data_IF_059184908594
#
_entry.id   IF_059184908594
#
_cell.length_a   1.000
_cell.length_b   1.000
_cell.length_c   1.000
_cell.angle_alpha   90.00
_cell.angle_beta   90.00
_cell.angle_gamma   90.00
#
_symmetry.space_group_name_H-M   'P 1'
#
loop_
_entity.id
_entity.type
_entity.pdbx_description
1 polymer ?
#
# COMPACT_ATOMS: atom_id res chain seq x y z
N UNK A 1 14.80 -13.50 4.40
CA UNK A 1 14.91 -12.58 5.07
C UNK A 1 14.16 -11.17 5.15
N UNK A 2 14.28 -10.53 3.71
CA UNK A 2 14.51 -9.29 3.77
C UNK A 2 12.70 -9.08 2.92
N UNK A 3 12.08 -9.87 2.58
CA UNK A 3 10.48 -9.30 2.12
C UNK A 3 9.34 -9.87 3.33
N UNK A 4 10.26 -10.49 4.69
CA UNK A 4 9.12 -10.68 5.76
C UNK A 4 9.17 -8.74 6.39
N UNK A 5 10.11 -8.10 6.14
CA UNK A 5 10.37 -6.68 7.11
C UNK A 5 9.57 -6.20 6.01
N UNK A 6 9.38 -6.09 4.69
CA UNK A 6 9.25 -5.23 3.64
C UNK A 6 7.10 -5.19 4.18
N UNK A 7 6.67 -6.40 4.22
CA UNK A 7 5.28 -6.87 4.58
C UNK A 7 4.89 -6.32 6.12
N UNK A 8 6.20 -6.12 7.37
CA UNK A 8 5.98 -5.93 8.31
C UNK A 8 5.53 -4.18 8.08
N UNK A 9 6.86 -3.83 7.35
CA UNK A 9 6.66 -1.74 6.83
C UNK A 9 5.28 -1.16 6.62
N UNK A 10 4.62 -2.21 5.30
CA UNK A 10 3.09 -1.89 4.65
C UNK A 10 2.58 -2.20 5.82
N UNK A 11 2.58 -3.38 6.18
CA UNK A 11 1.64 -3.07 7.69
C UNK A 11 1.38 -2.07 8.56
N UNK A 12 2.37 -1.66 9.35
CA UNK A 12 2.45 -0.54 10.35
C UNK A 12 1.98 0.23 9.50
N UNK A 13 2.02 0.80 8.66
CA UNK A 13 1.87 1.96 7.50
C UNK A 13 0.28 1.59 7.38
N UNK A 14 -0.25 0.44 6.88
CA UNK A 14 -1.91 0.51 6.82
C UNK A 14 -2.48 0.43 7.96
N UNK A 15 -1.84 0.44 9.38
CA UNK A 15 -2.58 0.29 10.39
C UNK A 15 -2.33 1.69 11.54
N UNK A 16 -1.63 2.48 10.70
CA UNK A 16 -1.34 4.18 11.07
C UNK A 16 -2.61 4.76 10.58
N UNK A 17 -2.64 4.53 9.18
CA UNK A 17 -3.96 4.94 8.42
C UNK A 17 -5.41 4.24 8.81
N UNK A 18 -5.38 3.32 9.09
CA UNK A 18 -6.85 2.93 9.73
C UNK A 18 -7.28 3.54 11.21
N UNK A 19 -6.27 4.11 11.63
CA UNK A 19 -6.27 4.56 13.30
C UNK A 19 -6.68 6.18 12.78
N UNK A 20 -6.62 6.89 11.42
CA UNK A 20 -7.12 8.11 11.07
C UNK A 20 -9.00 8.37 11.52
N UNK A 21 -9.19 9.55 12.33
CA UNK A 21 -10.37 9.60 12.21
C UNK A 21 -11.00 9.95 10.98
N UNK A 22 -10.57 10.41 9.71
CA UNK A 22 -11.31 10.70 8.86
C UNK A 22 -11.25 9.25 7.93
N UNK A 23 -10.41 8.34 8.03
CA UNK A 23 -10.54 6.27 7.64
C UNK A 23 -12.20 5.69 8.57
N UNK A 24 -11.88 6.19 9.72
CA UNK A 24 -12.93 5.19 10.74
C UNK A 24 -14.32 5.79 10.38
N UNK A 25 -14.16 7.02 9.81
CA UNK A 25 -15.83 7.73 9.34
C UNK A 25 -16.04 6.96 8.22
N UNK A 26 -15.03 6.59 7.23
CA UNK A 26 -15.32 6.48 6.03
C UNK A 26 -15.21 4.80 5.87
N UNK A 27 -16.64 4.11 5.81
CA UNK A 27 -16.51 2.79 6.26
C UNK A 27 -16.03 1.88 4.84
N UNK A 28 -16.01 2.36 3.29
CA UNK A 28 -15.71 1.75 2.70
C UNK A 28 -14.33 1.94 2.40
N UNK A 29 -13.73 3.17 3.21
CA UNK A 29 -12.15 2.97 2.57
C UNK A 29 -11.24 2.65 4.04
N UNK A 30 -12.06 2.54 5.11
CA UNK A 30 -11.65 1.29 6.05
C UNK A 30 -11.78 -0.27 5.79
N UNK A 31 -12.34 -0.36 5.37
CA UNK A 31 -12.92 -1.89 5.16
C UNK A 31 -11.96 -2.44 3.82
N UNK A 32 -11.61 -1.40 2.81
CA UNK A 32 -10.66 -1.27 1.81
C UNK A 32 -9.37 -1.43 2.24
N UNK A 33 -8.93 -0.68 3.69
CA UNK A 33 -7.33 -1.00 4.20
C UNK A 33 -7.34 -1.87 4.90
N UNK A 34 -8.33 -2.58 5.69
CA UNK A 34 -8.85 -3.59 6.73
C UNK A 34 -8.39 -4.99 5.43
N UNK A 35 -8.88 -4.99 4.75
CA UNK A 35 -8.91 -6.23 3.61
C UNK A 35 -7.46 -6.37 3.04
N UNK A 36 -6.75 -5.10 2.67
CA UNK A 36 -5.42 -5.44 2.44
C UNK A 36 -4.30 -5.81 3.55
N UNK A 37 -4.52 -4.92 4.96
CA UNK A 37 -4.14 -5.54 5.94
C UNK A 37 -4.08 -7.42 6.13
N UNK A 38 -5.32 -7.70 6.40
CA UNK A 38 -5.94 -8.88 6.87
C UNK A 38 -4.83 -9.96 5.19
N UNK A 39 -5.21 -9.83 4.71
CA UNK A 39 -4.39 -10.79 3.14
C UNK A 39 -2.94 -10.38 3.13
N UNK A 40 -1.88 -9.43 3.66
CA UNK A 40 -0.75 -9.26 4.16
C UNK A 40 -0.59 -10.25 5.08
N UNK A 41 -1.11 -9.97 6.34
CA UNK A 41 -0.93 -10.95 7.33
C UNK A 41 -1.44 -12.49 6.95
N UNK A 42 -2.17 -13.00 6.36
CA UNK A 42 -2.08 -13.83 5.72
C UNK A 42 -1.20 -14.55 4.98
N UNK A 43 0.20 -13.74 4.45
CA UNK A 43 1.19 -14.10 3.48
C UNK A 43 0.65 -13.68 1.93
N UNK A 44 -0.17 -13.16 1.93
CA UNK A 44 -0.78 -12.73 0.45
C UNK A 44 0.71 -11.41 -0.12
N UNK A 45 1.02 -11.57 -1.25
CA UNK A 45 2.05 -10.94 -1.85
C UNK A 45 1.39 -9.12 -1.84
N UNK A 46 2.40 -8.54 -0.99
CA UNK A 46 2.64 -6.74 -0.80
C UNK A 46 2.93 -6.34 -2.02
N UNK A 47 3.26 -6.76 -2.67
CA UNK A 47 3.64 -6.10 -4.47
C UNK A 47 2.31 -6.12 -5.25
N UNK A 48 1.59 -7.28 -5.09
CA UNK A 48 -0.40 -7.27 -5.35
C UNK A 48 -0.99 -6.09 -5.05
N UNK A 49 -1.02 -6.27 -3.55
CA UNK A 49 -2.16 -5.55 -2.70
C UNK A 49 -1.25 -4.04 -2.99
N UNK A 50 -0.32 -3.52 -2.81
CA UNK A 50 0.15 -2.06 -3.19
C UNK A 50 -0.15 -1.22 -4.74
N UNK A 51 -0.32 -2.80 -5.66
CA UNK A 51 -0.64 -2.34 -7.42
C UNK A 51 -2.34 -2.10 -6.93
N UNK A 52 -3.17 -2.90 -6.23
CA UNK A 52 -4.90 -2.53 -6.06
C UNK A 52 -4.98 -1.65 -5.15
N UNK A 53 -4.15 -0.79 -4.62
CA UNK A 53 -4.43 0.12 -3.58
C UNK A 53 -4.51 1.01 -4.35
N UNK A 54 -3.33 1.25 -5.07
CA UNK A 54 -2.46 2.72 -5.48
C UNK A 54 -3.33 3.58 -6.22
N UNK A 55 -4.43 3.02 -6.78
CA UNK A 55 -5.73 4.43 -6.99
C UNK A 55 -6.39 4.86 -5.97
N UNK A 56 -6.90 4.21 -5.11
CA UNK A 56 -7.50 4.71 -3.62
C UNK A 56 -6.86 5.59 -3.09
N UNK A 57 -5.61 5.03 -2.49
CA UNK A 57 -5.05 5.97 -1.79
C UNK A 57 -4.99 7.28 -2.43
N UNK A 58 -4.14 7.75 -3.83
CA UNK A 58 -4.24 8.61 -4.30
C UNK A 58 -6.15 9.41 -3.92
N UNK A 59 -6.74 9.09 -4.47
CA UNK A 59 -7.69 9.48 -4.74
C UNK A 59 -8.39 10.11 -3.28
N UNK A 60 -8.07 9.15 -1.67
CA UNK A 60 -8.46 9.74 -0.53
C UNK A 60 -7.83 10.77 0.20
N UNK A 61 -6.51 10.41 -0.23
CA UNK A 61 -5.06 11.66 -0.05
C UNK A 61 -5.45 12.89 -0.42
N UNK A 62 -6.10 12.87 -1.53
CA UNK A 62 -6.47 14.35 -2.25
C UNK A 62 -7.67 15.02 -1.61
N UNK A 63 -8.53 14.39 -0.84
CA UNK A 63 -10.16 14.58 0.04
C UNK A 63 -9.67 15.13 1.20
N UNK A 64 -8.96 13.93 1.57
CA UNK A 64 -8.60 13.78 3.60
C UNK A 64 -6.77 13.65 3.78
N UNK A 65 -6.01 14.65 3.45
CA UNK A 65 -4.91 15.12 3.21
C UNK A 65 -4.01 14.36 5.34
N UNK A 66 -3.53 13.33 5.21
CA UNK A 66 -2.61 13.41 6.53
C UNK A 66 -1.20 12.37 5.86
N UNK A 67 -0.17 13.15 7.39
CA UNK A 67 1.07 12.40 6.85
C UNK A 67 1.25 11.03 6.94
N UNK A 68 -0.15 10.23 7.04
CA UNK A 68 -0.25 8.52 7.19
C UNK A 68 -0.42 8.18 5.84
N UNK A 69 -1.14 8.95 5.01
CA UNK A 69 -1.09 8.91 3.81
C UNK A 69 -0.63 9.09 3.11
N UNK A 70 0.25 9.97 2.94
CA UNK A 70 1.55 10.46 2.54
C UNK A 70 2.47 9.41 2.65
N UNK A 71 3.01 8.96 3.87
CA UNK A 71 4.10 7.92 4.11
C UNK A 71 3.70 6.35 3.28
N UNK A 72 2.24 6.26 3.55
CA UNK A 72 1.74 5.02 2.84
C UNK A 72 1.78 5.35 1.54
N UNK A 73 1.60 6.51 0.54
CA UNK A 73 1.71 6.56 -0.78
C UNK A 73 3.29 6.56 -1.48
N UNK A 74 4.12 6.96 -0.75
CA UNK A 74 5.42 7.08 -0.78
C UNK A 74 5.95 5.75 -0.83
N UNK A 75 5.80 5.21 0.25
CA UNK A 75 6.33 3.50 -0.04
C UNK A 75 5.76 2.74 -0.94
N UNK A 76 4.50 3.12 -1.11
CA UNK A 76 3.64 2.09 -2.47
C UNK A 76 4.64 2.62 -3.28
N UNK A 77 4.92 3.88 -3.81
CA UNK A 77 5.32 4.61 -5.45
C UNK A 77 6.54 4.11 -5.50
N UNK A 78 7.41 3.99 -4.25
CA UNK A 78 8.55 3.30 -4.31
C UNK A 78 9.18 1.67 -4.56
N UNK A 79 7.95 0.87 -3.93
CA UNK A 79 7.86 -0.21 -4.52
C UNK A 79 7.35 -0.63 -5.84
N UNK A 80 6.03 0.24 -6.43
CA UNK A 80 5.69 0.21 -8.27
C UNK A 80 7.06 0.41 -9.05
N UNK A 81 7.65 1.28 -8.39
CA UNK A 81 9.21 1.89 -9.54
C UNK A 81 10.01 0.73 -9.66
N UNK A 82 10.13 -0.39 -8.53
CA UNK A 82 10.74 -1.25 -8.39
C UNK A 82 10.34 -2.42 -9.47
N UNK A 83 8.86 -2.55 -9.08
CA UNK A 83 8.24 -3.66 -9.64
C UNK A 83 8.51 -3.48 -11.70
N UNK A 84 8.21 -1.82 -11.92
CA UNK A 84 8.22 -1.58 -13.19
C UNK A 84 9.77 -1.35 -14.15
N UNK A 85 10.62 -1.34 -13.41
CA UNK A 85 11.81 -1.33 -13.73
C UNK A 85 12.46 -2.87 -13.51
N UNK A 86 11.83 -3.59 -12.82
CA UNK A 86 11.87 -5.22 -13.43
C UNK A 86 11.62 -5.59 -14.85
N UNK A 87 10.62 -5.13 -15.04
CA UNK A 87 9.56 -5.17 -16.24
C UNK A 87 10.73 -4.90 -17.41
N UNK A 88 10.61 -3.53 -17.40
CA UNK A 88 11.91 -3.13 -17.92
C UNK A 88 13.13 -4.13 -18.07
N UNK A 89 14.10 -4.10 -17.50
CA UNK A 89 14.77 -5.15 -17.01
C UNK A 89 14.56 -6.43 -17.69
N UNK A 90 13.74 -7.47 -17.54
CA UNK A 90 13.36 -8.41 -18.38
C UNK A 90 12.61 -8.81 -19.93
N UNK A 91 12.49 -7.13 -20.41
CA UNK A 91 12.07 -6.46 -21.79
C UNK A 91 13.20 -6.75 -22.85
N UNK A 92 14.70 -6.27 -22.04
CA UNK A 92 15.64 -5.96 -22.78
C UNK A 92 16.27 -7.83 -23.30
N UNK A 93 15.52 -8.63 -22.57
CA UNK A 93 16.97 -9.97 -22.78
C UNK A 93 15.43 -10.91 -23.75
N UNK A 94 14.99 -10.03 -24.52
CA UNK A 94 14.13 -10.78 -25.57
C UNK A 94 14.59 -10.34 -26.35
#
# INVERSE_FOLDING_TARGET
>A
MMKRKVDEEFLDLLIKVQQLESVQKDKEFYDLISLAADKIQKGANSDIEIMRLGSFINKYLVSNPSQELVDLQLFMQKRANRYKGWLNVTGWFS
#
